data_IF_164364233635
#
_entry.id   IF_164364233635
#
_cell.length_a   1.000
_cell.length_b   1.000
_cell.length_c   1.000
_cell.angle_alpha   90.00
_cell.angle_beta   90.00
_cell.angle_gamma   90.00
#
_symmetry.space_group_name_H-M   'P 1'
#
loop_
_entity.id
_entity.type
_entity.pdbx_description
1 polymer ?
#
# COMPACT_ATOMS: atom_id res chain seq x y z
N UNK A 1 -41.07 30.16 -34.61
CA UNK A 1 -41.57 31.69 -34.09
C UNK A 1 -40.03 31.93 -34.05
N UNK A 2 -39.41 32.27 -34.86
CA UNK A 2 -37.89 33.15 -34.81
C UNK A 2 -37.98 34.60 -34.14
N UNK A 3 -36.65 34.83 -33.73
CA UNK A 3 -35.93 35.91 -33.12
C UNK A 3 -34.48 35.80 -33.25
N UNK A 4 -34.53 36.79 -34.54
CA UNK A 4 -33.12 37.06 -34.86
C UNK A 4 -32.65 38.59 -34.40
N UNK A 5 -31.54 38.65 -33.86
CA UNK A 5 -31.31 40.00 -33.70
C UNK A 5 -29.61 40.17 -33.95
N UNK A 6 -29.35 40.84 -35.64
CA UNK A 6 -29.22 41.85 -35.77
C UNK A 6 -27.44 42.40 -34.99
N UNK A 7 -26.60 42.14 -36.13
CA UNK A 7 -25.10 43.00 -35.94
C UNK A 7 -25.86 44.50 -35.99
N UNK A 8 -24.54 45.41 -35.17
CA UNK A 8 -23.89 46.43 -36.47
C UNK A 8 -22.69 46.50 -36.41
N UNK A 9 -22.14 46.65 -37.86
CA UNK A 9 -21.10 46.99 -38.12
C UNK A 9 -20.31 48.11 -38.05
N UNK A 10 -19.20 48.69 -37.97
CA UNK A 10 -19.29 49.69 -37.90
C UNK A 10 -17.30 50.17 -38.68
N UNK A 11 -17.00 50.96 -38.85
CA UNK A 11 -17.04 51.48 -40.70
C UNK A 11 -15.00 51.94 -40.11
N UNK A 12 -14.18 51.58 -41.01
CA UNK A 12 -13.11 52.54 -41.72
C UNK A 12 -12.83 54.25 -40.52
N UNK A 13 -11.23 53.82 -40.72
CA UNK A 13 -10.41 54.71 -39.97
C UNK A 13 -8.83 54.32 -40.71
N UNK A 14 -8.21 54.64 -41.64
CA UNK A 14 -6.98 54.66 -42.03
C UNK A 14 -6.45 56.34 -41.94
N UNK A 15 -4.63 56.57 -41.90
CA UNK A 15 -3.41 55.91 -41.55
C UNK A 15 -2.67 57.24 -40.97
N UNK A 16 -2.04 56.74 -40.29
CA UNK A 16 -1.16 57.76 -39.74
C UNK A 16 0.31 56.68 -39.26
N UNK A 17 1.27 57.21 -40.27
CA UNK A 17 2.96 56.67 -40.43
C UNK A 17 3.37 57.13 -39.50
N UNK A 18 4.57 56.21 -38.42
CA UNK A 18 5.36 56.70 -38.06
C UNK A 18 6.32 55.41 -37.53
N UNK A 19 7.45 56.34 -38.30
CA UNK A 19 9.09 55.95 -37.95
C UNK A 19 9.53 54.96 -37.21
N UNK A 20 10.15 54.10 -37.93
CA UNK A 20 11.36 52.63 -37.36
C UNK A 20 11.98 53.84 -36.01
N UNK A 21 11.98 52.90 -35.00
CA UNK A 21 13.17 52.59 -34.13
C UNK A 21 13.32 50.88 -34.04
N UNK A 22 14.13 50.28 -34.44
CA UNK A 22 14.57 48.97 -34.54
C UNK A 22 15.16 48.91 -32.83
N UNK A 23 14.34 48.67 -32.07
CA UNK A 23 14.69 47.93 -30.55
C UNK A 23 15.15 46.53 -30.72
N UNK A 24 16.05 45.92 -31.04
CA UNK A 24 16.55 44.61 -30.70
C UNK A 24 16.77 44.28 -29.59
N UNK A 25 15.24 43.64 -28.42
CA UNK A 25 14.91 43.30 -27.46
C UNK A 25 15.24 41.92 -27.65
N UNK A 26 16.39 40.94 -27.24
CA UNK A 26 16.81 39.85 -27.10
C UNK A 26 16.01 39.50 -26.51
N UNK A 27 14.81 38.15 -26.73
CA UNK A 27 14.30 36.93 -26.43
C UNK A 27 15.16 36.15 -25.83
N UNK A 28 15.63 35.98 -24.65
CA UNK A 28 16.55 34.82 -24.18
C UNK A 28 14.80 33.95 -23.86
N UNK A 29 14.65 33.49 -24.67
CA UNK A 29 13.82 31.95 -24.96
C UNK A 29 14.33 30.65 -23.81
N UNK A 30 13.80 31.20 -22.42
CA UNK A 30 14.53 30.39 -21.28
C UNK A 30 13.98 28.88 -21.88
N UNK A 31 14.95 27.76 -21.98
CA UNK A 31 14.19 26.28 -21.91
C UNK A 31 14.19 25.74 -20.33
N UNK A 32 13.21 26.15 -20.10
CA UNK A 32 12.34 25.21 -19.01
C UNK A 32 12.78 23.59 -19.17
N UNK A 33 14.05 22.99 -19.00
CA UNK A 33 14.46 21.82 -18.83
C UNK A 33 13.18 20.97 -17.75
N UNK A 34 12.38 20.39 -17.89
CA UNK A 34 12.01 19.78 -16.73
C UNK A 34 12.86 18.92 -16.46
N UNK A 35 13.23 18.54 -15.72
CA UNK A 35 13.95 17.85 -14.98
C UNK A 35 13.70 16.33 -14.96
N UNK A 36 13.72 15.08 -15.07
CA UNK A 36 13.10 13.90 -15.37
C UNK A 36 13.06 13.51 -13.92
N UNK A 37 11.41 13.24 -14.18
CA UNK A 37 11.21 13.00 -12.59
C UNK A 37 11.35 11.52 -12.53
N UNK A 38 12.48 11.10 -11.81
CA UNK A 38 12.67 9.97 -11.33
C UNK A 38 11.60 9.44 -10.68
N UNK A 39 11.19 7.94 -10.88
CA UNK A 39 9.99 7.65 -10.38
C UNK A 39 10.72 6.95 -9.21
N UNK A 40 10.83 7.25 -7.97
CA UNK A 40 11.06 6.37 -6.78
C UNK A 40 10.17 5.20 -6.78
N UNK A 41 10.88 4.22 -6.84
CA UNK A 41 10.46 2.50 -6.43
C UNK A 41 9.39 2.60 -5.22
N UNK A 42 9.17 1.27 -4.97
CA UNK A 42 7.98 1.64 -3.26
C UNK A 42 8.97 1.10 -2.63
N UNK A 43 8.54 1.82 -1.76
CA UNK A 43 8.97 1.83 -0.18
C UNK A 43 9.11 0.96 0.70
N UNK A 44 9.56 -0.27 0.77
CA UNK A 44 9.54 -1.54 1.64
C UNK A 44 9.70 -1.37 3.27
N UNK A 45 8.62 -1.63 3.44
CA UNK A 45 8.51 -2.12 5.23
C UNK A 45 9.27 -3.34 5.68
N UNK A 46 9.69 -3.22 6.95
CA UNK A 46 9.91 -4.29 7.71
C UNK A 46 9.11 -5.23 8.29
N UNK A 47 8.65 -5.82 8.52
CA UNK A 47 7.36 -6.52 9.36
C UNK A 47 7.84 -7.93 9.77
N UNK A 48 7.84 -7.68 11.12
CA UNK A 48 8.10 -9.01 12.03
C UNK A 48 6.44 -9.25 12.66
N UNK A 49 6.54 -10.37 12.62
CA UNK A 49 5.02 -11.26 12.57
C UNK A 49 6.02 -12.70 14.21
N UNK A 50 4.70 -12.93 15.00
CA UNK A 50 5.24 -13.82 15.94
C UNK A 50 4.05 -14.35 16.92
N UNK A 51 4.48 -14.78 16.66
CA UNK A 51 3.01 -16.45 17.08
C UNK A 51 3.79 -17.73 18.15
N UNK A 52 3.02 -17.57 19.26
CA UNK A 52 3.50 -18.33 20.33
C UNK A 52 1.92 -18.77 21.04
N UNK A 53 1.88 -19.76 21.84
CA UNK A 53 1.07 -20.57 22.80
C UNK A 53 1.24 -20.67 24.26
N UNK A 54 0.16 -20.43 25.03
CA UNK A 54 0.49 -20.32 26.69
C UNK A 54 1.31 -21.94 27.23
N UNK A 55 0.77 -22.96 26.14
CA UNK A 55 1.42 -24.50 26.51
C UNK A 55 1.78 -25.08 25.20
N UNK A 56 2.51 -25.59 25.36
CA UNK A 56 3.16 -26.96 23.68
C UNK A 56 2.19 -27.12 23.04
N UNK A 57 2.35 -26.68 22.06
CA UNK A 57 1.75 -26.86 20.52
C UNK A 57 2.14 -26.87 19.54
N UNK A 58 1.53 -27.91 18.92
CA UNK A 58 1.83 -28.25 17.10
C UNK A 58 0.80 -27.48 16.26
N UNK A 59 1.51 -26.61 15.77
CA UNK A 59 -0.01 -25.30 15.51
C UNK A 59 0.48 -25.41 13.89
N UNK A 60 -1.16 -25.08 13.17
CA UNK A 60 -0.29 -24.28 11.39
C UNK A 60 -0.56 -22.87 11.69
N UNK A 61 0.56 -21.92 11.25
CA UNK A 61 0.52 -20.54 10.88
C UNK A 61 0.46 -20.47 9.94
N UNK A 62 -0.52 -19.49 9.16
CA UNK A 62 -0.62 -18.70 8.14
C UNK A 62 -0.11 -17.10 7.94
N UNK A 63 0.23 -16.96 6.78
CA UNK A 63 0.97 -15.69 6.95
C UNK A 63 1.41 -14.95 5.63
N UNK A 64 1.80 -13.74 5.30
CA UNK A 64 1.87 -13.03 3.92
C UNK A 64 3.29 -12.48 4.05
N UNK A 65 3.89 -12.92 2.94
CA UNK A 65 5.47 -12.84 2.85
C UNK A 65 5.48 -11.99 1.81
N UNK A 66 4.70 -12.09 0.90
CA UNK A 66 4.74 -10.88 -0.29
C UNK A 66 3.22 -10.16 -0.38
N UNK A 67 2.78 -9.44 -1.05
CA UNK A 67 1.57 -8.47 -1.83
C UNK A 67 1.31 -8.68 -2.96
N UNK A 68 -0.08 -9.27 -3.03
CA UNK A 68 -0.70 -9.31 -4.40
C UNK A 68 -0.88 -7.92 -4.66
N UNK A 69 -1.08 -7.88 -6.51
CA UNK A 69 -0.35 -6.34 -6.99
C UNK A 69 -2.17 -5.61 -6.70
N UNK A 70 -3.26 -6.29 -6.44
CA UNK A 70 -4.62 -5.82 -6.04
C UNK A 70 -5.31 -6.71 -5.29
N UNK A 71 -6.72 -6.27 -4.56
CA UNK A 71 -7.32 -7.06 -4.22
C UNK A 71 -7.83 -8.17 -5.29
N UNK A 72 -8.09 -7.42 -6.03
CA UNK A 72 -9.05 -8.71 -7.10
C UNK A 72 -7.91 -10.10 -7.37
N UNK A 73 -6.92 -9.83 -7.77
CA UNK A 73 -5.57 -11.08 -7.67
C UNK A 73 -5.57 -11.76 -6.41
N UNK A 74 -5.82 -11.22 -5.13
CA UNK A 74 -6.08 -12.13 -3.95
C UNK A 74 -7.32 -12.83 -3.98
N UNK A 75 -8.32 -12.53 -4.61
CA UNK A 75 -9.74 -12.64 -3.98
C UNK A 75 -9.60 -13.96 -4.81
N UNK A 76 -8.89 -14.05 -6.32
CA UNK A 76 -9.00 -14.83 -7.21
C UNK A 76 -8.13 -16.12 -6.75
N UNK A 77 -7.20 -16.45 -6.07
CA UNK A 77 -6.48 -17.13 -5.38
C UNK A 77 -5.72 -16.83 -4.38
N UNK A 78 -6.27 -17.10 -2.88
CA UNK A 78 -5.71 -16.37 -1.53
C UNK A 78 -5.00 -17.23 -0.84
N UNK A 79 -4.88 -18.70 -1.11
CA UNK A 79 -3.78 -19.36 -0.71
C UNK A 79 -2.30 -18.95 -1.30
N UNK A 80 -2.46 -18.80 -2.79
CA UNK A 80 -1.13 -18.48 -3.44
C UNK A 80 -0.31 -17.42 -2.53
N UNK A 81 -1.23 -16.40 -1.77
CA UNK A 81 -0.75 -15.18 -1.14
C UNK A 81 -0.52 -15.16 0.64
N UNK A 82 -0.84 -16.35 0.70
CA UNK A 82 -1.04 -16.47 2.38
C UNK A 82 -0.70 -18.30 2.78
N UNK A 83 0.31 -18.29 2.48
CA UNK A 83 1.57 -19.71 2.49
C UNK A 83 1.07 -19.69 4.35
N UNK A 84 1.19 -21.29 4.27
CA UNK A 84 1.45 -22.16 5.62
C UNK A 84 2.28 -22.39 6.08
N UNK A 85 2.36 -22.89 7.24
CA UNK A 85 3.80 -23.47 8.10
C UNK A 85 3.26 -24.07 9.08
N UNK A 86 3.64 -25.17 9.33
CA UNK A 86 3.45 -26.19 10.97
C UNK A 86 4.47 -25.98 12.07
N UNK A 87 4.38 -25.45 12.42
CA UNK A 87 5.53 -25.71 14.17
C UNK A 87 4.87 -25.68 15.40
N UNK A 88 6.03 -26.27 15.97
CA UNK A 88 5.70 -26.39 17.19
C UNK A 88 6.00 -25.18 18.11
N UNK A 89 5.05 -24.54 19.11
CA UNK A 89 4.55 -23.45 19.87
C UNK A 89 5.22 -23.63 21.21
N UNK A 90 5.23 -22.74 22.09
CA UNK A 90 5.14 -22.90 23.21
C UNK A 90 5.42 -21.49 23.96
N UNK A 91 5.38 -21.12 25.07
CA UNK A 91 5.90 -19.83 26.03
C UNK A 91 6.96 -19.58 25.64
N UNK A 92 7.82 -20.19 25.73
CA UNK A 92 9.04 -20.28 25.49
C UNK A 92 10.02 -20.71 23.88
N UNK A 93 8.72 -20.76 22.98
CA UNK A 93 9.37 -21.15 21.98
C UNK A 93 8.04 -20.16 20.77
N UNK A 94 8.80 -19.00 20.87
CA UNK A 94 7.71 -18.55 19.37
C UNK A 94 8.01 -18.70 18.17
N UNK A 95 7.23 -18.83 17.12
CA UNK A 95 7.59 -18.81 15.48
C UNK A 95 7.63 -16.85 15.74
N UNK A 96 8.55 -17.25 14.63
CA UNK A 96 8.78 -15.38 14.52
C UNK A 96 9.01 -15.57 13.02
N UNK A 97 8.88 -14.78 11.59
CA UNK A 97 8.95 -14.44 10.49
C UNK A 97 8.91 -13.29 10.54
N UNK A 98 10.24 -12.65 9.84
CA UNK A 98 10.69 -11.60 9.27
C UNK A 98 10.67 -11.20 7.41
N UNK A 99 9.73 -10.17 7.31
CA UNK A 99 9.02 -10.16 5.68
C UNK A 99 9.41 -8.72 5.38
N UNK A 100 9.38 -8.04 4.23
CA UNK A 100 9.48 -6.84 3.40
C UNK A 100 7.72 -6.90 2.87
N UNK A 101 7.18 -6.02 2.76
CA UNK A 101 5.99 -5.21 2.53
C UNK A 101 5.93 -3.90 2.09
N UNK A 102 5.63 -3.59 1.02
CA UNK A 102 5.25 -2.02 0.57
C UNK A 102 4.21 -1.68 1.10
N UNK A 103 3.09 -2.13 1.06
CA UNK A 103 1.64 -1.71 1.94
C UNK A 103 1.44 -2.66 3.04
N UNK A 104 1.82 -2.65 4.54
CA UNK A 104 1.44 -3.69 5.47
C UNK A 104 0.50 -3.41 5.86
N UNK A 105 -0.31 -2.08 5.45
CA UNK A 105 -1.89 -1.83 6.26
C UNK A 105 -2.53 -2.64 5.70
N UNK A 106 -2.31 -3.13 4.36
CA UNK A 106 -3.20 -3.19 3.44
C UNK A 106 -3.07 -4.89 3.37
N UNK A 107 -1.91 -5.39 3.32
CA UNK A 107 -1.29 -6.33 3.39
C UNK A 107 -0.41 -7.48 4.62
N UNK A 108 -0.39 -7.13 5.71
CA UNK A 108 0.15 -7.86 6.94
C UNK A 108 -0.81 -8.77 7.18
N UNK A 109 -0.61 -9.75 7.42
CA UNK A 109 -0.90 -10.71 8.05
C UNK A 109 -0.23 -11.82 8.69
N UNK A 110 -0.83 -12.12 9.83
CA UNK A 110 -0.79 -13.72 10.34
C UNK A 110 -1.74 -14.21 11.40
N UNK A 111 -1.87 -15.51 11.40
CA UNK A 111 -3.16 -16.46 12.16
C UNK A 111 -2.08 -17.60 12.47
N UNK A 112 -2.16 -17.88 13.37
CA UNK A 112 -1.57 -19.39 14.27
C UNK A 112 -3.13 -19.76 14.41
N UNK A 113 -3.26 -21.07 14.53
CA UNK A 113 -4.70 -21.91 14.56
C UNK A 113 -4.95 -23.43 15.17
N UNK A 114 -5.44 -24.01 15.77
CA UNK A 114 -5.24 -25.27 16.44
C UNK A 114 -6.03 -26.09 14.96
N UNK A 115 -6.64 -25.80 14.40
CA UNK A 115 -7.39 -26.34 13.67
C UNK A 115 -8.30 -27.21 14.04
N UNK A 116 -9.22 -26.74 14.58
CA UNK A 116 -10.07 -27.58 15.68
C UNK A 116 -9.85 -28.70 16.68
N UNK A 117 -8.64 -28.60 16.87
CA UNK A 117 -8.10 -29.13 18.49
C UNK A 117 -9.10 -29.15 19.45
N UNK A 118 -9.40 -30.60 19.90
CA UNK A 118 -10.37 -30.21 20.86
C UNK A 118 -9.50 -29.59 22.46
N UNK A 119 -8.76 -29.86 22.29
CA UNK A 119 -7.78 -29.06 23.89
C UNK A 119 -6.99 -27.99 22.96
N UNK A 120 -7.53 -26.69 22.53
CA UNK A 120 -6.61 -25.97 21.85
C UNK A 120 -5.89 -25.36 23.53
N UNK A 121 -5.02 -24.51 22.76
CA UNK A 121 -3.94 -23.53 23.73
C UNK A 121 -4.35 -22.66 23.56
N UNK A 122 -4.29 -21.52 24.15
CA UNK A 122 -4.52 -19.99 24.05
C UNK A 122 -3.60 -19.62 23.47
N UNK A 123 -3.81 -19.03 21.84
CA UNK A 123 -2.85 -18.37 20.89
C UNK A 123 -2.51 -16.82 21.12
N UNK A 124 -1.40 -16.76 21.03
CA UNK A 124 -1.27 -14.75 20.87
C UNK A 124 -0.17 -14.62 19.83
N UNK A 125 -0.57 -13.49 19.12
CA UNK A 125 0.27 -12.99 17.81
C UNK A 125 0.80 -11.47 18.09
N UNK A 126 2.03 -11.19 17.56
CA UNK A 126 2.30 -9.78 17.23
C UNK A 126 2.55 -9.32 16.00
N UNK A 127 2.41 -8.30 15.16
CA UNK A 127 2.80 -8.14 14.31
C UNK A 127 3.23 -6.32 14.58
N UNK A 128 4.51 -6.26 13.85
CA UNK A 128 4.86 -5.32 14.05
C UNK A 128 5.79 -4.88 12.63
N UNK A 129 5.46 -3.28 12.60
CA UNK A 129 6.24 -2.78 11.21
C UNK A 129 7.47 -1.95 11.92
N UNK A 130 8.09 -1.92 11.32
CA UNK A 130 9.56 -1.16 11.26
C UNK A 130 10.40 -0.79 12.88
N UNK A 131 10.19 -2.45 13.38
CA UNK A 131 10.22 -2.42 14.97
C UNK A 131 8.98 -2.20 15.52
N UNK A 132 8.42 -1.15 15.19
CA UNK A 132 6.99 -0.59 16.36
C UNK A 132 6.01 -1.86 16.65
N UNK A 133 5.66 -2.58 17.29
CA UNK A 133 4.25 -3.39 17.09
C UNK A 133 2.78 -2.26 17.21
N UNK A 134 2.47 -2.65 16.35
CA UNK A 134 1.12 -2.11 15.49
C UNK A 134 -0.33 -2.67 16.06
N UNK A 135 -0.01 -4.22 15.91
CA UNK A 135 -1.30 -5.33 16.42
C UNK A 135 -0.99 -6.04 17.31
N UNK A 136 -1.70 -6.19 17.93
CA UNK A 136 -1.49 -7.95 19.42
C UNK A 136 -2.66 -8.55 19.29
N UNK A 137 -2.90 -9.87 19.37
CA UNK A 137 -4.48 -10.55 19.69
C UNK A 137 -4.18 -10.96 20.28
N UNK A 138 -4.67 -12.17 20.95
CA UNK A 138 -4.98 -13.31 21.20
C UNK A 138 -6.83 -14.25 21.75
N UNK A 139 -6.09 -15.71 21.57
CA UNK A 139 -7.88 -16.12 21.69
C UNK A 139 -7.32 -18.08 21.70
N UNK A 140 -8.44 -18.46 22.02
CA UNK A 140 -8.47 -19.70 22.70
C UNK A 140 -8.74 -20.93 21.25
N UNK A 141 -8.36 -20.46 20.30
CA UNK A 141 -8.69 -21.53 19.15
C UNK A 141 -7.68 -20.94 18.26
N UNK A 142 -7.36 -19.78 17.91
CA UNK A 142 -6.30 -18.79 17.31
C UNK A 142 -6.69 -17.52 17.45
N UNK A 143 -5.39 -16.97 16.55
CA UNK A 143 -4.83 -15.37 17.19
C UNK A 143 -4.76 -15.13 15.86
N UNK A 144 -5.18 -13.69 14.71
CA UNK A 144 -5.33 -13.44 13.66
C UNK A 144 -4.72 -12.09 14.15
N UNK A 145 -3.53 -11.41 13.78
CA UNK A 145 -3.06 -10.27 13.60
C UNK A 145 -2.80 -9.69 12.21
N UNK A 146 -3.35 -9.07 12.29
CA UNK A 146 -3.91 -8.02 10.56
C UNK A 146 -4.24 -6.55 10.82
N UNK A 147 -3.22 -5.62 10.04
CA UNK A 147 -3.74 -4.68 10.16
C UNK A 147 -5.10 -3.88 9.13
N UNK A 148 -5.33 -4.82 8.01
CA UNK A 148 -6.90 -4.36 7.51
C UNK A 148 -7.64 -5.49 8.41
N UNK A 149 -8.80 -5.11 8.45
CA UNK A 149 -10.24 -5.82 8.68
C UNK A 149 -10.72 -7.14 7.73
N UNK A 150 -10.47 -7.95 7.82
CA UNK A 150 -11.26 -9.10 6.36
C UNK A 150 -12.80 -9.81 6.98
#
# INVERSE_FOLDING_TARGET
>A
MPNSHIMPSIRFGAPLTVVAAAMATGMVIGTFQAAPATAQGPVFHDVTYTVYTETPFFAEIYYRDFEPANFADYSHNPFLFSPNVEADLGPDRPWVLNVRLANPQYWAMVVGTSEGSPNPPNFHCTLAVDGVVVKTNSGPKGALCSLRQW
#
